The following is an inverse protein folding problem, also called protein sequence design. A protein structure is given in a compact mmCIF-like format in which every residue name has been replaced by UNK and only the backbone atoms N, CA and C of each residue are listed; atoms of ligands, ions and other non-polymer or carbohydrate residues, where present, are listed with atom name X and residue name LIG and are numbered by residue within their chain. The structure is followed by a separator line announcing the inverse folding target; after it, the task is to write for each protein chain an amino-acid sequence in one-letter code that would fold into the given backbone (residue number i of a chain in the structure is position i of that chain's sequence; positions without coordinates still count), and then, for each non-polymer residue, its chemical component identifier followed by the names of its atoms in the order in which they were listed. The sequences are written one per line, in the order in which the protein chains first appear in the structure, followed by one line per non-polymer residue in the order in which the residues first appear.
data_IF_206734803232
#
_entry.id   IF_206734803232
#
_cell.length_a   1.000
_cell.length_b   1.000
_cell.length_c   1.000
_cell.angle_alpha   90.00
_cell.angle_beta   90.00
_cell.angle_gamma   90.00
#
_symmetry.space_group_name_H-M   'P 1'
#
loop_
_entity.id
_entity.type
_entity.pdbx_description
1 polymer ?
#
# COMPACT_ATOMS: atom_id res chain seq x y z
N UNK A 1 2.49 13.35 14.68
CA UNK A 1 1.67 11.86 14.19
C UNK A 1 0.75 12.30 13.20
N UNK A 2 1.12 11.58 11.88
CA UNK A 2 -0.19 11.41 10.81
C UNK A 2 -0.87 9.98 11.16
N UNK A 3 -1.77 10.57 11.62
CA UNK A 3 -2.52 9.22 12.00
C UNK A 3 -3.50 9.16 11.31
N UNK A 4 -3.80 9.21 9.93
CA UNK A 4 -5.33 8.55 9.02
C UNK A 4 -4.61 8.67 7.66
N UNK A 5 -3.71 7.90 7.31
CA UNK A 5 -3.34 7.61 6.01
C UNK A 5 -4.62 6.54 5.25
N UNK A 6 -5.21 6.97 4.22
CA UNK A 6 -6.90 6.47 3.55
C UNK A 6 -5.81 6.45 2.29
N UNK A 7 -6.34 4.87 1.35
CA UNK A 7 -5.52 4.01 0.27
C UNK A 7 -7.46 4.05 -0.23
N UNK A 8 -7.94 4.40 -1.73
CA UNK A 8 -9.03 3.70 -2.11
C UNK A 8 -8.36 2.79 -3.02
N UNK A 9 -9.32 2.04 -3.18
CA UNK A 9 -9.14 0.72 -4.39
C UNK A 9 -9.80 -0.48 -4.97
N UNK A 10 -9.86 -0.22 -6.36
CA UNK A 10 -10.90 -1.69 -6.74
C UNK A 10 -10.90 -3.11 -5.83
N UNK A 11 -12.38 -3.82 -6.22
CA UNK A 11 -12.20 -4.73 -5.96
C UNK A 11 -12.25 -5.56 -7.43
N UNK A 12 -11.61 -6.24 -8.03
CA UNK A 12 -11.58 -6.52 -9.13
C UNK A 12 -11.93 -5.67 -10.95
N UNK A 13 -11.11 -4.89 -10.02
CA UNK A 13 -10.98 -3.83 -10.99
C UNK A 13 -9.53 -2.24 -10.20
N UNK A 14 -8.97 -1.88 -11.34
CA UNK A 14 -7.45 -0.74 -10.53
C UNK A 14 -8.58 0.33 -10.49
N UNK A 15 -8.15 1.04 -9.64
CA UNK A 15 -8.53 2.22 -9.71
C UNK A 15 -7.71 3.41 -9.39
N UNK A 16 -7.52 4.10 -9.93
CA UNK A 16 -6.76 5.86 -9.71
C UNK A 16 -6.96 6.49 -8.75
N UNK A 17 -5.67 7.21 -8.31
CA UNK A 17 -6.26 7.68 -6.61
C UNK A 17 -4.77 8.52 -6.55
N UNK A 18 -4.43 8.52 -5.39
CA UNK A 18 -2.85 9.15 -4.63
C UNK A 18 -2.70 7.89 -3.60
N UNK A 19 -1.38 8.00 -3.19
CA UNK A 19 -0.77 7.29 -2.34
C UNK A 19 -0.48 7.98 -0.77
N UNK A 20 -0.75 7.56 0.12
CA UNK A 20 -1.24 8.27 1.40
C UNK A 20 0.03 9.29 2.07
N UNK A 21 1.47 9.22 1.10
CA UNK A 21 2.51 9.45 1.81
C UNK A 21 3.07 10.42 1.21
N UNK A 22 3.53 11.47 1.72
CA UNK A 22 3.70 12.92 1.93
C UNK A 22 5.19 13.34 1.94
N UNK A 23 6.00 12.38 2.33
CA UNK A 23 7.29 12.52 2.82
C UNK A 23 8.46 12.05 1.78
N UNK A 24 8.04 11.47 1.02
CA UNK A 24 8.53 11.00 -0.21
C UNK A 24 9.58 12.70 -1.04
N UNK A 25 10.08 11.93 -1.70
CA UNK A 25 11.28 13.23 -2.57
C UNK A 25 10.20 13.81 -3.73
N UNK A 26 10.66 14.65 -4.09
CA UNK A 26 9.99 15.18 -5.44
C UNK A 26 11.32 15.38 -6.65
N UNK A 27 10.61 16.13 -7.69
CA UNK A 27 11.73 16.44 -8.83
C UNK A 27 13.61 16.51 -7.87
N UNK A 28 13.59 17.64 -6.85
CA UNK A 28 14.52 17.46 -6.10
C UNK A 28 15.16 16.50 -5.44
N UNK A 29 16.12 16.14 -5.42
CA UNK A 29 16.65 15.20 -4.46
C UNK A 29 17.06 15.34 -3.39
N UNK A 30 16.53 14.85 -1.94
CA UNK A 30 16.71 14.69 -0.64
C UNK A 30 15.88 15.71 0.14
N UNK A 31 14.89 16.21 -0.96
CA UNK A 31 14.02 17.45 -0.39
C UNK A 31 12.31 16.66 -0.23
N UNK A 32 11.86 16.31 0.45
CA UNK A 32 10.61 15.92 0.69
C UNK A 32 9.30 16.96 -0.49
N UNK A 33 8.81 16.66 -0.85
CA UNK A 33 8.37 17.29 -1.81
C UNK A 33 6.42 18.18 -1.11
N UNK A 34 5.95 17.42 -0.12
CA UNK A 34 4.96 17.08 1.02
C UNK A 34 3.96 16.91 -0.35
N UNK A 35 3.84 16.71 -1.44
CA UNK A 35 2.78 16.02 -1.91
C UNK A 35 2.86 14.70 -2.18
N UNK A 36 1.50 13.92 -2.46
CA UNK A 36 1.14 12.07 -2.53
C UNK A 36 1.68 11.83 -3.71
N UNK A 37 1.79 10.89 -4.38
CA UNK A 37 1.97 10.43 -5.42
C UNK A 37 1.13 10.04 -6.22
N UNK A 38 0.85 10.06 -7.19
CA UNK A 38 -0.17 9.24 -8.64
C UNK A 38 -0.04 7.71 -7.72
N UNK A 39 -1.03 6.80 -7.98
CA UNK A 39 -0.97 5.54 -7.87
C UNK A 39 -2.31 4.75 -8.52
N UNK A 40 -2.07 3.30 -9.00
CA UNK A 40 -2.85 2.65 -9.59
C UNK A 40 -3.44 1.41 -8.33
N UNK A 41 -4.51 1.61 -8.03
CA UNK A 41 -4.66 0.72 -6.67
C UNK A 41 -5.89 -0.33 -7.32
N UNK A 42 -5.41 -1.94 -6.75
CA UNK A 42 -6.65 -3.11 -6.75
C UNK A 42 -6.48 -3.85 -5.70
N UNK A 43 -7.62 -4.73 -5.64
CA UNK A 43 -7.67 -5.93 -4.43
C UNK A 43 -8.43 -6.90 -5.40
N UNK A 44 -8.40 -7.95 -4.80
CA UNK A 44 -8.72 -9.31 -5.46
C UNK A 44 -8.68 -10.43 -4.27
N UNK A 45 -9.60 -10.67 -4.27
CA UNK A 45 -10.27 -12.44 -3.36
C UNK A 45 -9.13 -13.51 -4.61
N UNK A 46 -8.47 -14.05 -3.47
CA UNK A 46 -7.73 -15.18 -4.31
C UNK A 46 -7.96 -16.57 -3.43
N UNK A 47 -8.49 -16.31 -2.14
CA UNK A 47 -9.52 -17.56 -2.00
C UNK A 47 -10.28 -17.19 -1.25
N UNK A 48 -11.27 -17.95 -0.62
CA UNK A 48 -12.23 -17.34 0.59
C UNK A 48 -12.11 -16.65 1.47
N UNK A 49 -10.90 -16.91 2.39
CA UNK A 49 -9.94 -15.93 3.10
C UNK A 49 -9.08 -15.42 2.96
N UNK A 50 -8.55 -14.95 2.14
CA UNK A 50 -7.17 -13.94 1.68
C UNK A 50 -7.51 -12.69 0.59
N UNK A 51 -7.79 -11.95 0.86
CA UNK A 51 -7.52 -10.93 0.40
C UNK A 51 -6.02 -10.07 0.02
N UNK A 52 -5.56 -10.24 -1.63
CA UNK A 52 -4.85 -9.57 -2.00
C UNK A 52 -4.89 -8.24 -2.65
N UNK A 53 -4.15 -7.02 -2.17
CA UNK A 53 -3.85 -5.89 -2.96
C UNK A 53 -2.82 -5.61 -3.48
N UNK A 54 -3.09 -4.66 -4.39
CA UNK A 54 -1.60 -4.57 -5.10
C UNK A 54 -1.12 -2.79 -5.07
N UNK A 55 -0.72 -2.27 -5.10
CA UNK A 55 -0.65 -0.79 -5.80
C UNK A 55 0.67 -0.60 -6.61
N UNK A 56 0.23 0.03 -7.63
CA UNK A 56 1.79 0.69 -8.61
C UNK A 56 1.48 2.03 -8.02
N UNK A 57 2.99 2.65 -7.85
CA UNK A 57 3.33 4.37 -8.26
C UNK A 57 3.70 4.32 -9.82
N UNK A 58 2.53 5.69 -10.15
CA UNK A 58 3.11 5.81 -11.43
C UNK A 58 3.20 7.15 -11.73
N UNK A 59 4.45 7.84 -11.04
CA UNK A 59 4.65 9.28 -10.94
C UNK A 59 5.93 9.34 -11.03
N UNK A 60 6.68 10.39 -10.90
CA UNK A 60 8.16 10.61 -10.48
C UNK A 60 9.08 9.31 -10.38
N UNK A 61 8.78 8.81 -9.22
CA UNK A 61 9.25 7.10 -8.95
C UNK A 61 8.50 6.32 -9.27
N UNK A 62 8.68 5.14 -10.08
CA UNK A 62 7.51 3.74 -9.91
C UNK A 62 8.57 3.06 -9.18
N UNK A 63 7.23 2.39 -8.39
CA UNK A 63 7.18 1.29 -7.83
C UNK A 63 5.89 0.62 -7.15
N UNK A 64 5.99 -0.43 -6.54
CA UNK A 64 4.68 -1.15 -6.21
C UNK A 64 5.09 -1.97 -4.53
N UNK A 65 3.73 -1.96 -3.96
CA UNK A 65 3.43 -2.68 -2.48
C UNK A 65 2.50 -3.96 -3.23
N UNK A 66 2.77 -4.42 -2.88
CA UNK A 66 1.88 -5.88 -2.49
C UNK A 66 1.28 -6.61 -0.84
N UNK A 67 -0.23 -6.41 -0.74
CA UNK A 67 -0.46 -6.92 0.21
C UNK A 67 -1.02 -8.04 0.55
N UNK A 68 -0.90 -8.94 1.43
CA UNK A 68 -1.37 -9.82 1.59
C UNK A 68 -2.62 -10.29 3.13
N UNK A 69 -3.99 -9.90 2.43
CA UNK A 69 -4.29 -9.88 4.18
C UNK A 69 -5.13 -10.99 4.39
N UNK A 70 -4.84 -12.11 5.52
CA UNK A 70 -5.70 -13.45 5.64
C UNK A 70 -6.35 -13.13 6.73
N UNK A 71 -7.87 -14.15 6.78
CA UNK A 71 -8.78 -13.92 7.58
C UNK A 71 -8.89 -15.50 8.31
N UNK A 72 -8.98 -15.49 9.77
CA UNK A 72 -9.22 -16.96 10.02
C UNK A 72 -9.75 -16.86 11.27
N UNK A 73 -10.75 -17.11 11.14
CA UNK A 73 -11.68 -17.16 12.43
C UNK A 73 -12.00 -15.60 12.80
N UNK A 74 -11.69 -15.77 14.05
CA UNK A 74 -11.26 -14.16 15.03
C UNK A 74 -9.13 -13.81 14.98
N UNK A 75 -8.88 -14.35 13.98
CA UNK A 75 -7.79 -13.52 13.81
C UNK A 75 -7.34 -13.05 12.43
N UNK A 76 -6.70 -11.89 12.38
CA UNK A 76 -6.51 -11.34 10.83
C UNK A 76 -4.65 -11.27 11.00
N UNK A 77 -4.11 -11.52 9.69
CA UNK A 77 -2.88 -11.55 9.43
C UNK A 77 -2.49 -10.42 8.18
N UNK A 78 -1.25 -9.38 8.15
CA UNK A 78 -1.09 -8.85 7.13
C UNK A 78 0.04 -8.83 6.81
N UNK A 79 0.50 -9.38 5.57
CA UNK A 79 2.27 -8.88 4.94
C UNK A 79 2.04 -8.55 3.94
N UNK A 80 2.86 -7.61 4.09
CA UNK A 80 3.59 -6.80 2.71
C UNK A 80 4.77 -6.37 2.25
N UNK A 81 5.10 -6.37 0.93
CA UNK A 81 6.15 -6.54 0.37
C UNK A 81 6.39 -5.59 -0.66
N UNK A 82 7.62 -5.14 -0.75
CA UNK A 82 7.89 -3.89 -1.76
C UNK A 82 8.25 -4.54 -3.29
N UNK A 83 8.55 -3.65 -4.15
CA UNK A 83 9.08 -4.01 -5.32
C UNK A 83 9.38 -2.22 -5.74
N UNK A 84 10.39 -1.66 -4.72
CA UNK A 84 10.60 -0.46 -4.89
C UNK A 84 12.58 -0.15 -4.36
N UNK A 85 12.86 0.56 -4.97
CA UNK A 85 14.72 0.84 -5.08
C UNK A 85 14.52 1.38 -3.08
N UNK A 86 14.01 3.10 -3.48
CA UNK A 86 14.56 3.63 -2.44
C UNK A 86 13.07 4.77 -1.63
N UNK A 87 12.15 3.57 -1.43
CA UNK A 87 10.98 4.50 -1.12
C UNK A 87 9.99 3.43 -0.59
N UNK A 88 8.98 3.31 0.02
CA UNK A 88 7.72 2.28 0.67
C UNK A 88 8.19 1.20 2.02
N UNK A 89 9.68 1.60 2.60
CA UNK A 89 10.45 1.08 3.54
C UNK A 89 9.29 0.51 4.91
N UNK A 90 8.50 1.64 5.27
CA UNK A 90 7.66 1.97 6.52
C UNK A 90 6.24 0.44 6.29
N UNK A 91 6.47 0.48 4.69
CA UNK A 91 5.47 -0.48 4.35
C UNK A 91 5.41 -2.44 4.72
N UNK A 92 6.98 -2.48 4.85
CA UNK A 92 7.23 -3.80 4.71
C UNK A 92 7.26 -4.60 5.91
N UNK A 93 6.68 -5.89 5.77
CA UNK A 93 6.77 -6.90 7.15
C UNK A 93 5.37 -7.52 6.99
N UNK A 94 5.22 -7.84 8.36
CA UNK A 94 4.27 -8.89 8.89
C UNK A 94 3.57 -8.10 10.37
N UNK A 95 2.11 -7.88 10.10
CA UNK A 95 1.35 -7.87 11.48
C UNK A 95 0.50 -8.75 11.53
N UNK A 96 0.04 -9.06 12.12
CA UNK A 96 -1.21 -9.74 12.87
C UNK A 96 -1.85 -9.90 14.59
N UNK A 97 -3.44 -9.75 13.97
CA UNK A 97 -3.74 -9.63 15.29
C UNK A 97 -5.14 -10.44 15.66
N UNK A 98 -5.86 -10.51 16.92
CA UNK A 98 -7.15 -11.54 17.20
C UNK A 98 -8.15 -10.10 17.45
N UNK A 99 -9.52 -10.15 16.93
CA UNK A 99 -10.45 -9.49 16.81
C UNK A 99 -11.12 -9.19 18.69
N UNK A 100 -10.93 -8.31 19.24
CA UNK A 100 -11.37 -8.53 20.67
C UNK A 100 -13.11 -8.29 21.06
#
# INVERSE_FOLDING_TARGET
SQSDHTLRFGIGCTMTGTFPQRNYFGEQIGVASGSEYECLASAAWVDDKTLNMEVLITDIHLGGLRMSIAFDDDRIGVYITKQAEWFLDEYVGFAGGKVG
#
